data_IF_917309318656
#
_entry.id   IF_917309318656
#
_cell.length_a   1.000
_cell.length_b   1.000
_cell.length_c   1.000
_cell.angle_alpha   90.00
_cell.angle_beta   90.00
_cell.angle_gamma   90.00
#
_symmetry.space_group_name_H-M   'P 1'
#
loop_
_entity.id
_entity.type
_entity.pdbx_description
1 polymer ?
#
# COMPACT_ATOMS: atom_id res chain seq x y z
N UNK A 1 12.13 9.40 7.74
CA UNK A 1 11.10 8.32 6.73
C UNK A 1 10.17 7.72 8.20
N UNK A 2 9.41 7.64 8.26
CA UNK A 2 8.74 7.12 8.99
C UNK A 2 7.95 5.56 8.45
N UNK A 3 8.61 4.54 8.67
CA UNK A 3 7.75 3.43 8.14
C UNK A 3 6.54 3.43 8.45
N UNK A 4 5.69 3.18 7.80
CA UNK A 4 4.15 2.62 8.12
C UNK A 4 4.15 1.64 9.08
N UNK A 5 3.72 1.72 10.15
CA UNK A 5 3.90 1.31 11.39
C UNK A 5 2.92 0.17 11.54
N UNK A 6 3.55 -1.05 11.58
CA UNK A 6 2.50 -2.40 11.29
C UNK A 6 1.29 -2.28 12.05
N UNK A 7 0.83 -1.46 13.29
CA UNK A 7 0.53 -2.05 14.51
C UNK A 7 -0.74 -0.26 13.71
N UNK A 8 -0.30 0.59 13.93
CA UNK A 8 -1.41 1.55 12.56
C UNK A 8 -2.19 0.40 11.82
N UNK A 9 -1.76 -0.06 10.92
CA UNK A 9 -2.54 -0.73 10.23
C UNK A 9 -3.27 -1.90 10.57
N UNK A 10 -3.20 -2.15 11.59
CA UNK A 10 -3.79 -3.81 12.55
C UNK A 10 -5.06 -2.56 13.16
N UNK A 11 -5.00 -1.35 13.48
CA UNK A 11 -5.70 -0.67 14.24
C UNK A 11 -7.18 -0.73 13.39
N UNK A 12 -6.78 -0.69 12.16
CA UNK A 12 -7.65 0.00 10.72
C UNK A 12 -8.79 -1.27 11.08
N UNK A 13 -10.30 -0.67 10.30
CA UNK A 13 -11.26 -1.80 9.65
C UNK A 13 -10.95 -2.26 8.76
N UNK A 14 -11.39 -3.86 8.13
CA UNK A 14 -11.36 -3.81 7.34
C UNK A 14 -11.85 -3.52 5.93
N UNK A 15 -13.24 -2.78 5.92
CA UNK A 15 -13.49 -1.47 5.12
C UNK A 15 -12.30 -0.68 4.47
N UNK A 16 -11.56 0.26 5.59
CA UNK A 16 -10.79 1.43 5.76
C UNK A 16 -9.35 0.26 5.26
N UNK A 17 -8.88 -0.76 5.33
CA UNK A 17 -7.70 -1.55 4.66
C UNK A 17 -8.09 -1.78 3.08
N UNK A 18 -9.64 -2.11 2.88
CA UNK A 18 -9.69 -2.26 1.67
C UNK A 18 -9.76 -0.63 0.80
N UNK A 19 -10.50 0.38 1.97
CA UNK A 19 -10.11 1.99 0.86
C UNK A 19 -8.76 2.12 0.63
N UNK A 20 -7.70 2.09 1.58
CA UNK A 20 -6.24 2.29 1.98
C UNK A 20 -5.50 1.33 0.48
N UNK A 21 -5.63 -0.03 0.22
CA UNK A 21 -5.26 -0.76 -0.72
C UNK A 21 -5.69 -0.02 -1.86
N UNK A 22 -7.14 0.29 -2.22
CA UNK A 22 -7.18 0.93 -3.37
C UNK A 22 -7.17 2.20 -3.92
N UNK A 23 -6.98 3.50 -2.56
CA UNK A 23 -5.95 4.52 -2.52
C UNK A 23 -4.76 4.19 -2.87
N UNK A 24 -4.36 2.65 -2.68
CA UNK A 24 -2.43 3.05 -3.16
C UNK A 24 -2.32 2.16 -4.76
N UNK A 25 -3.14 1.50 -5.11
CA UNK A 25 -3.14 1.22 -6.11
C UNK A 25 -3.41 2.27 -7.17
N UNK A 26 -4.44 2.93 -6.72
CA UNK A 26 -4.38 4.43 -8.09
C UNK A 26 -3.13 5.43 -8.32
N UNK A 27 -2.80 5.83 -6.55
CA UNK A 27 -1.27 6.63 -6.62
C UNK A 27 -0.27 5.04 -7.37
N UNK A 28 0.50 4.19 -7.29
CA UNK A 28 0.63 2.97 -8.00
C UNK A 28 0.32 3.85 -9.58
N UNK A 29 -0.96 3.05 -10.08
CA UNK A 29 -1.06 3.97 -11.27
C UNK A 29 -0.55 5.24 -12.23
N UNK A 30 -0.86 6.24 -10.85
CA UNK A 30 -0.24 7.87 -11.37
C UNK A 30 1.17 7.39 -11.51
N UNK A 31 2.13 6.96 -10.61
CA UNK A 31 3.25 6.72 -10.42
C UNK A 31 3.84 5.39 -11.36
N UNK A 32 2.85 4.52 -12.39
CA UNK A 32 3.39 4.35 -13.37
C UNK A 32 3.27 4.99 -14.72
N UNK A 33 2.20 5.68 -14.48
CA UNK A 33 2.22 6.95 -15.81
C UNK A 33 2.91 8.16 -15.61
N UNK A 34 3.90 8.75 -14.74
CA UNK A 34 4.74 9.50 -14.71
C UNK A 34 6.35 8.98 -14.76
N UNK A 35 6.17 7.74 -14.70
CA UNK A 35 7.45 6.94 -15.25
C UNK A 35 7.11 6.30 -16.96
N UNK A 36 6.30 6.31 -17.39
CA UNK A 36 5.89 6.36 -18.63
C UNK A 36 6.03 7.46 -19.23
N UNK A 37 5.86 8.82 -18.53
CA UNK A 37 6.44 9.78 -19.17
C UNK A 37 7.40 11.01 -18.65
N UNK A 38 8.06 10.13 -18.40
CA UNK A 38 9.57 10.56 -18.16
C UNK A 38 9.61 11.51 -16.91
N UNK A 39 8.63 11.68 -16.42
CA UNK A 39 8.42 12.72 -15.38
C UNK A 39 8.69 12.35 -13.71
N UNK A 40 9.03 11.21 -13.82
CA UNK A 40 9.38 10.55 -12.53
C UNK A 40 10.43 10.79 -11.67
N UNK A 41 10.38 12.21 -10.67
CA UNK A 41 11.49 12.70 -9.74
C UNK A 41 12.43 11.42 -9.00
N UNK A 42 11.31 10.14 -8.47
CA UNK A 42 11.82 9.07 -7.60
C UNK A 42 10.95 7.76 -7.86
N UNK A 43 11.99 6.90 -8.37
CA UNK A 43 11.64 5.61 -8.82
C UNK A 43 10.97 4.60 -7.52
N UNK A 44 12.13 4.86 -6.09
CA UNK A 44 11.74 4.54 -4.99
C UNK A 44 10.21 4.50 -4.66
N UNK A 45 9.49 5.61 -4.87
CA UNK A 45 8.20 5.59 -4.38
C UNK A 45 7.58 4.34 -4.96
N UNK A 46 7.88 4.07 -6.38
CA UNK A 46 6.64 2.89 -7.09
C UNK A 46 7.13 1.53 -5.75
N UNK A 47 8.54 1.24 -5.92
CA UNK A 47 9.08 0.74 -5.11
C UNK A 47 8.25 0.25 -3.16
N UNK A 48 7.94 1.82 -3.00
CA UNK A 48 7.00 1.83 -1.49
C UNK A 48 6.12 1.56 -2.07
N UNK A 49 4.98 2.08 -2.55
CA UNK A 49 3.88 1.67 -3.02
C UNK A 49 3.26 0.71 -2.77
N UNK A 50 4.02 -0.24 -3.77
CA UNK A 50 4.17 -2.44 -3.76
C UNK A 50 4.19 -2.50 -2.71
N UNK A 51 5.55 -2.35 -1.96
CA UNK A 51 5.47 -3.21 -0.50
C UNK A 51 4.31 -2.59 1.03
N UNK A 52 3.88 -1.11 0.45
CA UNK A 52 2.66 -0.95 1.37
C UNK A 52 1.78 -1.41 1.08
N UNK A 53 1.20 -1.58 -0.49
CA UNK A 53 -0.22 -2.38 -0.79
C UNK A 53 0.37 -4.04 -0.35
N UNK A 54 1.87 -4.58 -0.41
CA UNK A 54 1.44 -5.93 0.25
C UNK A 54 1.66 -6.08 1.35
N UNK A 55 1.53 -5.20 2.27
CA UNK A 55 1.42 -5.27 4.05
C UNK A 55 0.08 -5.13 3.93
N UNK A 56 -0.47 -3.97 3.35
CA UNK A 56 -1.92 -4.11 3.86
C UNK A 56 -2.47 -5.33 3.28
N UNK A 57 -2.25 -5.98 2.25
CA UNK A 57 -2.92 -7.48 1.79
C UNK A 57 -2.29 -8.62 2.43
N UNK A 58 -1.56 -8.86 3.15
CA UNK A 58 -0.88 -9.46 4.52
C UNK A 58 -1.58 -9.82 5.26
N UNK A 59 -2.13 -8.31 5.74
CA UNK A 59 -3.02 -7.95 7.44
C UNK A 59 -4.24 -8.66 6.75
N UNK A 60 -4.45 -8.33 6.03
CA UNK A 60 -6.15 -8.58 5.20
C UNK A 60 -6.19 -10.09 4.89
N UNK A 61 -4.82 -11.25 4.68
CA UNK A 61 -4.78 -12.27 4.71
C UNK A 61 -5.38 -13.09 6.03
N UNK A 62 -4.39 -12.46 6.91
CA UNK A 62 -4.28 -12.86 8.19
C UNK A 62 -5.29 -12.80 9.00
N UNK A 63 -5.82 -12.00 9.04
CA UNK A 63 -7.35 -11.23 9.58
C UNK A 63 -8.27 -12.59 8.63
N UNK A 64 -8.42 -13.05 7.54
CA UNK A 64 -9.41 -14.04 6.97
C UNK A 64 -9.09 -14.99 7.42
N UNK A 65 -7.33 -16.25 7.41
CA UNK A 65 -7.02 -17.27 8.15
C UNK A 65 -7.38 -16.76 9.55
N UNK A 66 -7.62 -16.22 10.12
CA UNK A 66 -8.18 -16.07 12.00
C UNK A 66 -6.23 -16.54 12.44
N UNK A 67 -5.40 -16.04 12.10
CA UNK A 67 -4.04 -16.39 12.28
C UNK A 67 -4.00 -14.88 13.24
N UNK A 68 -4.27 -15.24 14.68
CA UNK A 68 -4.06 -14.04 15.50
C UNK A 68 -3.84 -14.50 16.73
#
# INVERSE_FOLDING_TARGET
>A
MKPMKVNELRELSDAELSKKIDDSKDELFKLRFQLATGQLDNPMKIKECKRKIARLKTIQTERKLGIR
#
